data_IF_887138365220
#
_entry.id   IF_887138365220
#
_cell.length_a   1.000
_cell.length_b   1.000
_cell.length_c   1.000
_cell.angle_alpha   90.00
_cell.angle_beta   90.00
_cell.angle_gamma   90.00
#
_symmetry.space_group_name_H-M   'P 1'
#
loop_
_entity.id
_entity.type
_entity.pdbx_description
1 polymer ?
#
# COMPACT_ATOMS: atom_id res chain seq x y z
N UNK A 1 6.35 17.39 2.38
CA UNK A 1 6.62 17.54 0.91
C UNK A 1 6.21 18.09 0.22
N UNK A 2 6.33 18.99 -0.54
CA UNK A 2 5.71 19.70 -1.98
C UNK A 2 6.05 18.46 -3.03
N UNK A 3 4.67 18.08 -3.63
CA UNK A 3 4.64 17.20 -4.65
C UNK A 3 4.39 18.30 -5.56
N UNK A 4 5.79 18.23 -6.60
CA UNK A 4 5.73 19.01 -8.33
C UNK A 4 4.15 18.53 -9.03
N UNK A 5 3.56 17.28 -8.71
CA UNK A 5 2.20 17.13 -9.18
C UNK A 5 1.43 16.83 -8.43
N UNK A 6 0.21 16.65 -8.69
CA UNK A 6 -1.41 16.18 -7.95
C UNK A 6 -1.27 14.73 -8.07
N UNK A 7 -1.03 14.43 -9.28
CA UNK A 7 -0.80 12.68 -9.30
C UNK A 7 0.31 12.01 -8.21
N UNK A 8 1.40 12.34 -8.26
CA UNK A 8 2.57 12.07 -7.28
C UNK A 8 1.87 12.13 -5.96
N UNK A 9 1.41 13.10 -5.12
CA UNK A 9 0.68 13.11 -4.33
C UNK A 9 -0.19 12.01 -4.06
N UNK A 10 -0.96 12.02 -4.66
CA UNK A 10 -2.18 10.73 -4.94
C UNK A 10 -1.23 9.35 -4.97
N UNK A 11 0.02 9.19 -5.84
CA UNK A 11 0.20 7.76 -5.71
C UNK A 11 0.81 7.49 -4.94
N UNK A 12 1.83 8.56 -3.68
CA UNK A 12 2.70 8.18 -2.59
C UNK A 12 1.37 7.52 -1.44
N UNK A 13 0.11 8.29 -1.73
CA UNK A 13 -0.65 8.52 -0.53
C UNK A 13 -1.44 7.10 -0.73
N UNK A 14 -1.28 6.19 -1.98
CA UNK A 14 -1.73 4.95 -2.32
C UNK A 14 -0.71 4.16 -1.57
N UNK A 15 0.64 4.09 -2.02
CA UNK A 15 1.73 3.37 -1.68
C UNK A 15 1.68 3.18 -0.10
N UNK A 16 1.37 4.39 0.70
CA UNK A 16 1.50 4.63 2.18
C UNK A 16 0.41 3.51 2.74
N UNK A 17 -0.83 3.76 1.86
CA UNK A 17 -2.06 2.68 2.54
C UNK A 17 -1.84 0.86 2.31
N UNK A 18 -0.98 0.77 1.15
CA UNK A 18 -1.08 -0.30 0.99
C UNK A 18 0.16 -0.66 -0.55
N UNK A 19 0.86 -2.18 -0.81
CA UNK A 19 1.76 -2.25 -0.89
C UNK A 19 0.98 -2.63 -2.57
N UNK A 20 0.71 -1.94 -3.65
CA UNK A 20 0.06 -2.15 -5.07
C UNK A 20 1.57 -2.69 -6.22
N UNK A 21 1.04 -3.54 -6.82
CA UNK A 21 1.82 -3.36 -8.07
C UNK A 21 1.41 -2.89 -8.81
N UNK A 22 2.35 -2.29 -10.30
CA UNK A 22 2.58 -1.10 -11.20
C UNK A 22 0.81 -1.31 -12.00
N UNK A 23 0.15 -2.54 -12.09
CA UNK A 23 -0.63 -2.43 -12.77
C UNK A 23 -1.96 -1.98 -11.97
N UNK A 24 -1.90 -2.45 -10.81
CA UNK A 24 -2.71 -1.76 -9.91
C UNK A 24 -2.85 -0.16 -9.57
N UNK A 25 -1.69 0.35 -10.01
CA UNK A 25 -1.38 2.05 -9.62
C UNK A 25 -2.01 2.18 -10.94
N UNK A 26 -1.58 1.35 -12.45
CA UNK A 26 -2.04 2.00 -13.47
C UNK A 26 -3.55 2.38 -13.59
N UNK A 27 -4.63 1.08 -13.05
CA UNK A 27 -5.77 1.22 -12.90
C UNK A 27 -6.62 2.55 -12.55
N UNK A 28 -5.93 2.56 -10.33
CA UNK A 28 -6.32 3.62 -9.72
C UNK A 28 -6.13 5.12 -10.02
N UNK A 29 -5.42 5.25 -10.91
CA UNK A 29 -4.86 6.72 -11.39
C UNK A 29 -5.69 6.73 -12.96
N UNK A 30 -6.03 6.03 -13.49
CA UNK A 30 -6.38 5.51 -14.64
C UNK A 30 -5.20 6.31 -15.77
N UNK A 31 -4.04 5.68 -15.63
CA UNK A 31 -2.49 6.02 -16.48
C UNK A 31 -2.31 4.56 -16.70
N UNK A 32 -1.32 4.89 -18.33
CA UNK A 32 -0.75 3.43 -18.21
C UNK A 32 0.82 3.45 -17.27
N UNK A 33 1.12 1.98 -17.09
CA UNK A 33 2.17 1.73 -16.86
C UNK A 33 3.32 2.03 -17.16
N UNK A 34 3.44 2.37 -18.40
CA UNK A 34 4.84 3.51 -18.59
C UNK A 34 4.75 4.65 -17.87
N UNK A 35 3.87 5.71 -17.68
CA UNK A 35 3.41 6.62 -16.77
C UNK A 35 3.78 6.24 -15.48
N UNK A 36 2.83 5.07 -14.69
CA UNK A 36 3.43 4.81 -13.62
C UNK A 36 4.92 5.01 -13.18
N UNK A 37 5.75 3.96 -14.21
CA UNK A 37 7.11 4.25 -13.91
C UNK A 37 7.99 5.55 -13.87
N UNK A 38 7.52 6.42 -14.79
CA UNK A 38 8.08 7.69 -14.90
C UNK A 38 7.56 8.52 -13.20
N UNK A 39 6.32 8.30 -13.28
CA UNK A 39 5.78 9.11 -11.64
C UNK A 39 6.80 8.01 -10.47
N UNK A 40 7.33 7.25 -10.46
CA UNK A 40 7.72 5.92 -9.42
C UNK A 40 9.35 6.98 -9.85
N UNK A 41 10.10 6.91 -10.76
CA UNK A 41 10.83 7.55 -11.01
C UNK A 41 11.00 9.27 -10.13
N UNK A 42 10.82 9.79 -10.86
CA UNK A 42 10.47 10.97 -10.39
C UNK A 42 10.39 11.13 -8.81
N UNK A 43 9.22 10.16 -8.07
CA UNK A 43 8.97 9.77 -6.74
C UNK A 43 10.37 8.92 -5.91
N UNK A 44 10.91 8.53 -6.61
CA UNK A 44 12.39 7.90 -6.06
C UNK A 44 13.37 8.94 -6.01
N UNK A 45 13.48 9.94 -7.28
CA UNK A 45 14.12 10.97 -7.00
C UNK A 45 14.40 12.18 -5.79
N UNK A 46 12.83 12.11 -5.52
CA UNK A 46 12.63 13.07 -4.43
C UNK A 46 13.27 12.16 -3.15
N UNK A 47 13.20 10.66 -2.46
CA UNK A 47 12.86 10.50 -1.70
C UNK A 47 14.13 10.40 -1.57
N UNK A 48 15.15 9.71 -2.61
CA UNK A 48 16.42 9.85 -2.31
C UNK A 48 16.96 11.09 -1.28
N UNK A 49 16.66 11.99 -1.60
CA UNK A 49 17.36 13.13 -0.50
C UNK A 49 17.03 12.61 0.73
N UNK A 50 16.05 12.01 1.04
CA UNK A 50 15.30 11.52 2.48
C UNK A 50 16.20 10.40 2.91
N UNK A 51 16.83 9.48 2.14
CA UNK A 51 17.33 8.22 2.29
C UNK A 51 16.02 6.94 2.10
N UNK A 52 15.14 7.68 1.04
CA UNK A 52 14.28 6.27 0.72
C UNK A 52 14.10 5.95 -0.24
N UNK A 53 13.55 4.83 -0.88
CA UNK A 53 13.50 4.85 -2.00
C UNK A 53 12.49 3.63 -2.46
N UNK A 54 11.07 3.52 -3.53
CA UNK A 54 10.48 2.82 -3.60
C UNK A 54 11.36 1.34 -4.40
N UNK A 55 11.29 0.14 -4.18
CA UNK A 55 11.79 -0.95 -5.02
C UNK A 55 10.78 -1.81 -5.46
N UNK A 56 10.79 -2.01 -6.98
CA UNK A 56 9.61 -3.95 -7.08
C UNK A 56 10.10 -4.64 -6.72
N UNK A 57 9.25 -5.41 -6.04
CA UNK A 57 9.55 -6.81 -5.50
C UNK A 57 8.77 -8.10 -6.46
N UNK A 58 9.14 -8.20 -7.39
CA UNK A 58 8.22 -9.46 -7.86
C UNK A 58 7.14 -10.34 -7.51
N UNK A 59 5.90 -10.05 -7.64
CA UNK A 59 5.00 -10.66 -6.32
C UNK A 59 4.65 -10.39 -5.28
N UNK A 60 4.87 -8.71 -5.30
CA UNK A 60 4.42 -8.12 -4.01
C UNK A 60 4.59 -6.46 -4.35
N UNK A 61 4.64 -6.08 -5.44
CA UNK A 61 4.65 -4.71 -5.86
C UNK A 61 5.88 -3.70 -5.42
N UNK A 62 5.51 -2.84 -5.34
CA UNK A 62 6.60 -1.32 -4.71
C UNK A 62 6.61 -1.72 -3.22
N UNK A 63 7.60 -2.07 -2.83
CA UNK A 63 8.03 -1.90 -1.43
C UNK A 63 9.03 -0.20 -0.94
N UNK A 64 8.65 0.19 0.25
CA UNK A 64 9.19 1.13 0.68
C UNK A 64 11.05 0.85 1.02
N UNK A 65 11.90 0.73 0.97
CA UNK A 65 13.05 0.87 1.48
C UNK A 65 13.79 2.11 2.00
N UNK A 66 13.99 1.86 3.49
CA UNK A 66 14.83 3.12 3.81
C UNK A 66 15.98 2.98 3.85
N UNK A 67 17.06 3.15 3.34
CA UNK A 67 18.15 3.27 3.63
C UNK A 67 19.13 3.84 4.36
N UNK A 68 18.36 5.20 5.34
CA UNK A 68 19.10 6.53 6.28
C UNK A 68 18.07 6.17 7.38
N UNK A 69 18.01 5.31 8.36
CA UNK A 69 17.19 5.08 9.74
C UNK A 69 17.26 5.97 10.06
N UNK A 70 18.05 7.34 10.43
CA UNK A 70 18.26 8.40 11.34
C UNK A 70 16.96 9.54 10.73
N UNK A 71 16.94 9.74 9.81
CA UNK A 71 15.89 10.93 8.88
C UNK A 71 13.69 10.14 9.48
N UNK A 72 14.74 9.16 9.71
CA UNK A 72 12.76 8.20 9.30
C UNK A 72 12.20 7.74 10.49
N UNK A 73 12.68 7.92 11.88
CA UNK A 73 12.45 7.37 13.05
C UNK A 73 11.34 7.81 13.60
N UNK A 74 10.46 9.41 13.42
CA UNK A 74 9.48 9.57 14.09
C UNK A 74 8.34 9.36 13.32
N UNK A 75 7.92 9.10 12.05
CA UNK A 75 6.63 9.34 11.31
C UNK A 75 6.00 8.03 10.66
N UNK A 76 6.81 7.36 10.47
CA UNK A 76 6.30 6.02 9.59
C UNK A 76 6.39 5.03 10.51
N UNK A 77 5.13 5.39 11.52
CA UNK A 77 4.55 4.05 12.44
C UNK A 77 3.37 3.72 11.68
N UNK A 78 3.36 2.60 10.47
CA UNK A 78 2.49 1.96 10.27
C UNK A 78 1.75 1.88 11.67
N UNK A 79 0.21 2.32 11.47
CA UNK A 79 -0.44 1.97 12.68
C UNK A 79 -0.32 0.26 12.52
N UNK A 80 -0.09 -0.48 13.62
CA UNK A 80 -0.49 -1.83 13.81
C UNK A 80 -1.68 -1.76 13.48
N UNK A 81 -1.99 -2.41 12.00
CA UNK A 81 -2.86 -3.59 11.57
C UNK A 81 -3.14 -4.43 12.29
N UNK A 82 -3.97 -4.48 13.32
CA UNK A 82 -4.24 -5.12 14.10
C UNK A 82 -4.71 -6.33 13.30
N UNK A 83 -3.92 -7.26 12.92
CA UNK A 83 -4.58 -8.35 12.79
C UNK A 83 -5.69 -8.76 13.25
N UNK A 84 -7.11 -8.73 13.08
CA UNK A 84 -8.66 -9.09 13.17
C UNK A 84 -8.33 -10.23 12.67
N UNK A 85 -7.77 -11.25 13.76
CA UNK A 85 -7.58 -12.45 13.75
C UNK A 85 -9.16 -13.53 13.29
N UNK A 86 -9.20 -13.54 12.23
CA UNK A 86 -10.74 -14.19 12.20
C UNK A 86 -11.23 -14.91 13.48
N UNK A 87 -12.23 -14.76 13.82
CA UNK A 87 -12.76 -14.95 15.05
C UNK A 87 -14.13 -16.04 13.90
N UNK A 88 -13.87 -16.91 13.44
CA UNK A 88 -15.00 -17.92 13.01
C UNK A 88 -15.47 -18.36 14.11
N UNK A 89 -16.49 -17.62 14.55
CA UNK A 89 -17.47 -17.90 15.84
C UNK A 89 -17.97 -19.98 15.58
N UNK A 90 -17.81 -20.19 16.43
CA UNK A 90 -18.06 -21.65 16.99
C UNK A 90 -19.24 -21.36 16.50
N UNK A 91 -19.47 -22.39 16.17
CA UNK A 91 -21.17 -22.70 15.33
C UNK A 91 -21.95 -23.05 16.93
N UNK A 92 -22.60 -21.80 17.48
CA UNK A 92 -23.98 -21.98 18.53
C UNK A 92 -25.29 -21.95 17.73
N UNK A 93 -25.54 -23.17 17.42
CA UNK A 93 -26.84 -23.79 17.04
C UNK A 93 -28.01 -23.02 16.86
N UNK A 94 -28.80 -22.65 15.60
CA UNK A 94 -30.43 -22.03 15.85
C UNK A 94 -30.62 -23.29 15.28
N UNK A 95 -31.42 -23.65 16.91
CA UNK A 95 -32.24 -24.26 17.08
C UNK A 95 -34.05 -23.91 15.98
N UNK A 96 -34.18 -25.16 15.48
CA UNK A 96 -35.72 -24.81 14.79
C UNK A 96 -36.12 -25.29 13.75
N UNK A 97 -37.09 -25.87 13.19
CA UNK A 97 -37.74 -26.27 11.99
C UNK A 97 -36.98 -26.80 10.37
N UNK A 98 -37.42 -27.93 10.18
CA UNK A 98 -38.52 -28.84 9.85
C UNK A 98 -38.77 -30.08 9.74
N UNK A 99 -39.59 -30.47 10.72
CA UNK A 99 -39.89 -31.51 10.48
C UNK A 99 -41.68 -31.22 9.69
N UNK A 100 -41.63 -32.18 8.46
CA UNK A 100 -43.20 -32.38 7.84
C UNK A 100 -42.95 -33.34 6.97
N UNK A 101 -44.27 -34.09 7.05
CA UNK A 101 -44.41 -35.44 6.82
C UNK A 101 -43.96 -36.55 7.21
#
# INVERSE_FOLDING_TARGET
MRFPNQRLAQLFTLLRNETLPQDELAQRLSVSTRTVRADITALNTLLAQYGAQFILNRGSGYQLKIDNPTSFRGRWRRPRRRRSTCRVPPRIASRFCWCVS
#
